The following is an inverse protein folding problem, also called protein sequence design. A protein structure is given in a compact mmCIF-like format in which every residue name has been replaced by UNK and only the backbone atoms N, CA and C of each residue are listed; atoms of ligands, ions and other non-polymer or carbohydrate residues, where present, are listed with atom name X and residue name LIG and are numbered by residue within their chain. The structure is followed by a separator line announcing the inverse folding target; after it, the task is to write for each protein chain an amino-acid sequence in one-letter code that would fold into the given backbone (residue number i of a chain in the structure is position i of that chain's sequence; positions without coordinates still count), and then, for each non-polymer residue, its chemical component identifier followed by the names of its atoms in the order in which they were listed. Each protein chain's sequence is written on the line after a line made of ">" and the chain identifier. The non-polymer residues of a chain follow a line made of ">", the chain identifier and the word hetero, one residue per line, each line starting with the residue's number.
data_IF_393576674275
#
_entry.id   IF_393576674275
#
_cell.length_a   1.000
_cell.length_b   1.000
_cell.length_c   1.000
_cell.angle_alpha   90.00
_cell.angle_beta   90.00
_cell.angle_gamma   90.00
#
_symmetry.space_group_name_H-M   'P 1'
#
loop_
_entity.id
_entity.type
_entity.pdbx_description
1 polymer ?
#
# COMPACT_ATOMS: atom_id res chain seq x y z
N UNK A 1 -54.29 49.76 -22.64
CA UNK A 1 -54.78 48.95 -21.68
C UNK A 1 -55.15 47.46 -21.72
N UNK A 2 -55.04 46.67 -22.43
CA UNK A 2 -55.28 45.03 -21.88
C UNK A 2 -53.96 44.78 -22.03
N UNK A 3 -52.71 45.06 -22.67
CA UNK A 3 -51.65 44.43 -23.01
C UNK A 3 -50.96 44.73 -21.74
N UNK A 4 -50.64 46.15 -20.98
CA UNK A 4 -49.95 46.71 -19.82
C UNK A 4 -50.65 45.89 -18.84
N UNK A 5 -51.67 45.39 -19.04
CA UNK A 5 -52.34 44.32 -17.59
C UNK A 5 -51.99 43.21 -17.78
N UNK A 6 -51.81 42.66 -18.83
CA UNK A 6 -50.82 40.90 -19.35
C UNK A 6 -49.76 41.06 -19.02
N UNK A 7 -48.83 42.37 -19.48
CA UNK A 7 -47.37 42.19 -19.15
C UNK A 7 -46.99 42.76 -17.27
N UNK A 8 -48.11 43.02 -16.96
CA UNK A 8 -47.80 43.11 -15.33
C UNK A 8 -47.97 42.10 -14.13
N UNK A 9 -49.20 41.29 -15.22
CA UNK A 9 -49.85 39.77 -14.31
C UNK A 9 -48.51 38.89 -14.90
N UNK A 10 -47.98 38.91 -15.99
CA UNK A 10 -47.18 37.65 -16.59
C UNK A 10 -45.43 37.92 -15.44
N UNK A 11 -45.03 39.73 -15.10
CA UNK A 11 -44.28 40.16 -14.17
C UNK A 11 -44.87 39.31 -12.68
N UNK A 12 -45.67 39.74 -12.54
CA UNK A 12 -46.06 38.87 -11.46
C UNK A 12 -45.98 37.74 -11.02
N UNK A 13 -46.29 36.53 -11.93
CA UNK A 13 -46.37 35.46 -11.86
C UNK A 13 -44.84 34.72 -12.20
N UNK A 14 -43.92 36.24 -12.55
CA UNK A 14 -42.50 35.23 -13.41
C UNK A 14 -41.85 35.39 -11.27
N UNK A 15 -42.01 36.66 -11.14
CA UNK A 15 -41.67 36.62 -9.53
C UNK A 15 -42.51 35.94 -8.60
N UNK A 16 -43.10 35.19 -8.79
CA UNK A 16 -43.83 34.66 -7.80
C UNK A 16 -43.30 32.94 -8.39
N UNK A 17 -42.72 32.85 -9.37
CA UNK A 17 -42.07 31.29 -9.92
C UNK A 17 -40.58 31.61 -9.56
N UNK A 18 -39.93 32.36 -9.45
CA UNK A 18 -38.35 32.96 -8.52
C UNK A 18 -38.54 32.57 -7.77
N UNK A 19 -39.89 33.64 -6.57
CA UNK A 19 -39.90 32.99 -5.09
C UNK A 19 -39.50 31.53 -4.56
N UNK A 20 -40.63 30.73 -5.38
CA UNK A 20 -40.87 29.34 -5.49
C UNK A 20 -39.92 28.96 -5.36
N UNK A 21 -39.54 28.69 -6.52
CA UNK A 21 -37.76 27.79 -6.86
C UNK A 21 -36.81 28.22 -5.90
N UNK A 22 -36.48 29.37 -5.27
CA UNK A 22 -35.63 29.66 -4.24
C UNK A 22 -35.80 29.15 -2.91
N UNK A 23 -37.36 29.10 -2.53
CA UNK A 23 -37.62 28.07 -1.49
C UNK A 23 -37.89 27.05 -1.96
N UNK A 24 -37.54 26.32 -2.85
CA UNK A 24 -37.90 24.81 -3.23
C UNK A 24 -36.43 24.07 -3.04
N UNK A 25 -35.04 25.49 -3.58
CA UNK A 25 -33.73 24.90 -3.72
C UNK A 25 -33.36 25.06 -1.89
N UNK A 26 -33.89 25.98 -1.42
CA UNK A 26 -33.36 25.70 -0.28
C UNK A 26 -33.85 25.05 0.30
N UNK A 27 -35.14 24.48 0.43
CA UNK A 27 -36.10 23.59 1.43
C UNK A 27 -35.36 21.85 1.15
N UNK A 28 -34.98 21.68 -0.83
CA UNK A 28 -34.54 20.74 -1.05
C UNK A 28 -33.37 20.24 -0.55
N UNK A 29 -32.44 21.35 -0.56
CA UNK A 29 -30.76 21.52 0.00
C UNK A 29 -30.58 21.23 1.61
N UNK A 30 -31.74 22.08 2.54
CA UNK A 30 -32.19 21.30 3.71
C UNK A 30 -32.13 20.09 3.94
N UNK A 31 -33.20 19.83 3.41
CA UNK A 31 -33.83 18.46 3.63
C UNK A 31 -33.06 17.20 2.81
N UNK A 32 -31.94 17.76 2.11
CA UNK A 32 -30.65 16.82 1.82
C UNK A 32 -29.76 16.70 2.84
N UNK A 33 -29.27 17.90 2.94
CA UNK A 33 -27.76 18.29 4.06
C UNK A 33 -28.71 17.46 5.56
N UNK A 34 -29.83 17.52 6.17
CA UNK A 34 -30.32 16.73 7.29
C UNK A 34 -30.36 15.22 6.91
N UNK A 35 -31.05 14.83 5.95
CA UNK A 35 -30.83 13.17 4.86
C UNK A 35 -29.39 12.73 4.92
N UNK A 36 -28.62 14.29 4.57
CA UNK A 36 -26.90 12.89 4.46
C UNK A 36 -26.62 13.28 6.27
N UNK A 37 -26.45 14.17 7.30
CA UNK A 37 -26.20 14.25 8.27
C UNK A 37 -26.52 12.92 9.31
N UNK A 38 -28.09 12.72 9.30
CA UNK A 38 -28.59 11.44 9.47
C UNK A 38 -28.11 10.02 9.26
N UNK A 39 -27.81 10.23 7.65
CA UNK A 39 -27.53 8.89 7.45
C UNK A 39 -25.77 8.43 7.76
N UNK A 40 -26.24 7.27 8.70
CA UNK A 40 -25.03 6.71 8.68
C UNK A 40 -24.24 6.28 7.62
N UNK A 41 -22.62 6.82 7.64
CA UNK A 41 -22.07 6.56 6.04
C UNK A 41 -21.93 4.77 5.83
N UNK A 42 -22.66 4.32 4.75
CA UNK A 42 -22.41 3.23 4.15
C UNK A 42 -21.18 2.19 5.14
N UNK A 43 -21.32 1.26 5.54
CA UNK A 43 -19.95 0.01 5.98
C UNK A 43 -18.79 0.14 4.80
N UNK A 44 -17.55 1.03 4.45
CA UNK A 44 -16.81 0.74 3.72
C UNK A 44 -16.56 -0.37 3.39
N UNK A 45 -16.93 -1.08 2.36
CA UNK A 45 -16.91 -2.68 1.48
C UNK A 45 -15.27 -3.06 2.63
N UNK A 46 -15.45 -4.31 2.78
CA UNK A 46 -14.09 -4.64 2.99
C UNK A 46 -13.00 -4.86 1.76
N UNK A 47 -11.78 -4.07 1.83
CA UNK A 47 -10.81 -4.02 0.56
C UNK A 47 -10.89 -5.29 0.37
N UNK A 48 -11.42 -6.51 0.55
CA UNK A 48 -10.59 -8.02 0.18
C UNK A 48 -12.37 -7.97 -1.42
N UNK A 49 -12.82 -7.33 -0.95
CA UNK A 49 -13.83 -7.88 -1.86
C UNK A 49 -13.68 -6.30 -2.85
N UNK A 50 -13.43 -5.47 -2.75
CA UNK A 50 -13.68 -5.00 -4.30
C UNK A 50 -12.38 -5.00 -4.94
N UNK A 51 -12.74 -5.30 -6.17
CA UNK A 51 -12.02 -5.57 -7.08
C UNK A 51 -10.68 -4.55 -7.65
N UNK A 52 -9.55 -4.51 -8.10
CA UNK A 52 -8.58 -3.85 -8.16
C UNK A 52 -8.85 -2.82 -8.81
N UNK A 53 -10.04 -2.70 -9.74
CA UNK A 53 -10.27 -1.66 -10.98
C UNK A 53 -11.43 -1.06 -10.50
N UNK A 54 -12.04 -0.67 -9.19
CA UNK A 54 -12.88 -0.07 -8.59
C UNK A 54 -12.18 0.52 -7.36
N UNK A 55 -11.12 0.20 -6.71
CA UNK A 55 -10.06 0.73 -5.88
C UNK A 55 -9.72 2.34 -5.81
N UNK A 56 -10.37 3.38 -5.00
CA UNK A 56 -10.04 4.54 -4.85
C UNK A 56 -8.55 4.89 -4.61
N UNK A 57 -7.82 6.28 -4.71
CA UNK A 57 -6.54 6.54 -4.30
C UNK A 57 -6.60 6.08 -2.68
N UNK A 58 -8.05 6.53 -1.76
CA UNK A 58 -8.16 6.46 -0.68
C UNK A 58 -7.37 5.12 -0.44
N UNK A 59 -7.99 4.26 -1.01
CA UNK A 59 -7.75 2.67 -0.75
C UNK A 59 -6.50 2.36 -0.92
N UNK A 60 -5.74 3.13 -2.32
CA UNK A 60 -4.49 2.35 -2.30
C UNK A 60 -3.86 2.74 -1.24
N UNK A 61 -4.18 3.96 -1.00
CA UNK A 61 -3.24 4.34 0.26
C UNK A 61 -3.21 3.53 1.49
N UNK A 62 -4.62 3.51 2.02
CA UNK A 62 -4.56 2.34 2.89
C UNK A 62 -4.05 0.93 2.72
N UNK A 63 -4.11 0.44 1.89
CA UNK A 63 -3.17 -1.62 1.29
C UNK A 63 -1.93 -0.53 1.38
N UNK A 64 -1.08 0.64 0.67
CA UNK A 64 -0.08 0.51 0.98
C UNK A 64 0.63 0.98 2.60
N UNK A 65 -0.44 1.68 3.59
CA UNK A 65 0.07 1.41 4.63
C UNK A 65 -0.10 0.51 5.28
N UNK A 66 -1.46 -0.65 5.19
CA UNK A 66 -1.01 -2.51 5.84
C UNK A 66 0.14 -2.53 5.46
N UNK A 67 0.80 -2.72 4.20
CA UNK A 67 1.62 -3.39 3.33
C UNK A 67 2.95 -2.96 4.08
N UNK A 68 3.29 -1.87 4.23
CA UNK A 68 4.38 -1.42 5.36
C UNK A 68 4.36 -2.13 7.12
N UNK A 69 3.14 -2.35 7.35
CA UNK A 69 2.86 -2.53 8.47
C UNK A 69 3.16 -4.24 8.35
N UNK A 70 2.76 -4.47 7.45
CA UNK A 70 3.25 -6.38 7.25
C UNK A 70 4.88 -6.43 7.16
N UNK A 71 5.08 -5.35 6.39
CA UNK A 71 6.98 -5.46 6.07
C UNK A 71 7.58 -5.54 7.06
N UNK A 72 7.06 -4.55 8.48
CA UNK A 72 7.79 -4.22 9.83
C UNK A 72 7.07 -5.69 10.34
N UNK A 73 6.42 -6.13 11.01
CA UNK A 73 6.24 -7.21 11.22
C UNK A 73 7.18 -8.27 10.77
N UNK A 74 7.48 -8.93 9.02
CA UNK A 74 7.95 -9.86 8.69
C UNK A 74 9.81 -9.46 9.27
N UNK A 75 9.85 -8.49 9.29
CA UNK A 75 11.64 -7.85 9.60
C UNK A 75 11.41 -8.33 11.03
N UNK A 76 10.55 -8.10 11.82
CA UNK A 76 10.70 -8.50 13.26
C UNK A 76 10.32 -9.93 13.29
N UNK A 77 9.75 -10.38 13.16
CA UNK A 77 10.31 -12.06 12.69
C UNK A 77 11.61 -12.35 12.37
N UNK A 78 11.67 -12.00 10.91
CA UNK A 78 13.10 -12.51 10.56
C UNK A 78 14.48 -12.08 11.82
N UNK A 79 14.37 -11.17 11.83
CA UNK A 79 15.19 -10.70 13.31
C UNK A 79 15.24 -11.25 14.52
N UNK A 80 14.05 -11.94 15.29
CA UNK A 80 13.63 -12.73 16.09
C UNK A 80 14.44 -14.37 15.61
N UNK A 81 13.71 -14.67 14.38
CA UNK A 81 14.57 -16.07 14.08
C UNK A 81 16.01 -16.16 14.14
N UNK A 82 16.75 -14.64 13.50
CA UNK A 82 17.90 -14.62 13.80
C UNK A 82 18.27 -14.49 15.22
N UNK A 83 17.96 -13.74 16.34
CA UNK A 83 18.30 -14.21 17.49
C UNK A 83 18.57 -15.20 18.12
N UNK A 84 17.50 -15.84 17.99
CA UNK A 84 17.23 -17.61 18.27
C UNK A 84 18.09 -18.57 17.82
N UNK A 85 18.95 -18.21 16.62
CA UNK A 85 19.78 -18.89 15.92
C UNK A 85 21.48 -18.41 16.45
N UNK A 86 21.47 -17.49 16.85
CA UNK A 86 22.79 -16.67 17.81
C UNK A 86 23.04 -17.75 19.37
N UNK A 87 21.70 -18.09 19.53
CA UNK A 87 21.54 -18.80 20.78
C UNK A 87 22.00 -20.49 20.56
N UNK A 88 21.98 -20.80 19.10
CA UNK A 88 22.34 -22.26 19.07
C UNK A 88 23.37 -22.71 19.11
N UNK A 89 23.63 -23.60 18.23
CA UNK A 89 24.59 -25.10 18.58
C UNK A 89 26.25 -23.55 18.79
N UNK A 90 26.70 -24.85 19.63
CA UNK A 90 28.10 -24.40 19.86
C UNK A 90 29.09 -24.25 18.41
N UNK A 91 29.92 -23.76 17.82
CA UNK A 91 30.72 -24.09 17.35
C UNK A 91 32.26 -24.17 18.23
N UNK A 92 32.82 -25.50 18.09
CA UNK A 92 33.05 -26.04 19.40
C UNK A 92 34.81 -25.77 18.42
N UNK A 93 35.03 -25.81 16.92
CA UNK A 93 36.53 -25.52 17.21
C UNK A 93 36.48 -23.62 16.57
N UNK A 94 35.58 -22.84 16.61
CA UNK A 94 35.87 -21.92 16.95
C UNK A 94 36.12 -21.28 18.28
N UNK A 95 35.04 -22.05 19.29
CA UNK A 95 35.29 -21.90 20.67
C UNK A 95 36.71 -22.43 20.99
N UNK A 96 37.14 -23.44 20.83
CA UNK A 96 38.47 -23.67 21.86
C UNK A 96 39.39 -22.71 20.87
N UNK A 97 39.66 -22.70 19.59
CA UNK A 97 40.83 -21.17 19.14
C UNK A 97 40.72 -20.14 19.83
N UNK A 98 39.36 -19.47 20.14
CA UNK A 98 39.26 -18.34 20.85
C UNK A 98 39.51 -18.59 22.16
N UNK A 99 39.46 -20.23 22.95
CA UNK A 99 39.83 -20.12 24.04
C UNK A 99 41.36 -20.32 24.35
N UNK A 100 42.31 -20.43 23.21
CA UNK A 100 43.65 -20.68 23.69
C UNK A 100 44.64 -20.42 24.62
N UNK A 101 44.09 -18.87 24.47
CA UNK A 101 44.81 -18.21 25.67
C UNK A 101 44.22 -18.18 27.00
N UNK A 102 43.18 -18.97 27.17
CA UNK A 102 42.73 -19.58 28.60
C UNK A 102 42.85 -21.18 28.66
N UNK A 103 44.16 -21.66 28.44
CA UNK A 103 44.61 -22.70 28.31
C UNK A 103 43.77 -23.86 27.67
N UNK A 104 42.84 -23.58 26.79
CA UNK A 104 41.88 -24.85 26.04
C UNK A 104 40.60 -24.56 26.94
N UNK A 105 40.63 -23.69 28.26
CA UNK A 105 39.06 -23.56 29.30
C UNK A 105 38.16 -22.78 28.69
N UNK A 106 36.92 -23.33 27.90
CA UNK A 106 35.46 -23.11 27.33
C UNK A 106 35.00 -22.07 28.07
N UNK A 107 35.69 -20.48 28.57
CA UNK A 107 35.46 -19.55 28.98
C UNK A 107 34.62 -19.03 27.96
N UNK A 108 34.90 -18.39 26.60
CA UNK A 108 34.50 -17.68 25.71
C UNK A 108 33.43 -18.48 24.32
N UNK A 109 32.31 -19.02 24.76
CA UNK A 109 31.84 -19.35 24.17
C UNK A 109 31.21 -18.93 22.58
N UNK A 110 32.12 -19.02 21.25
CA UNK A 110 31.82 -19.11 20.37
C UNK A 110 30.38 -19.90 19.60
N UNK A 111 28.97 -19.37 19.24
CA UNK A 111 28.08 -19.89 18.68
C UNK A 111 28.49 -20.25 17.01
N UNK A 112 27.48 -21.56 16.23
CA UNK A 112 27.28 -20.83 14.59
C UNK A 112 26.42 -19.76 14.59
N UNK A 113 27.19 -19.08 13.78
CA UNK A 113 25.89 -17.73 12.89
C UNK A 113 25.33 -18.27 11.66
N UNK A 114 23.98 -18.91 11.72
CA UNK A 114 22.95 -19.36 10.83
C UNK A 114 22.17 -17.81 10.01
N UNK A 115 23.06 -17.16 9.42
CA UNK A 115 22.65 -16.01 8.64
C UNK A 115 21.64 -16.45 7.15
N UNK A 116 21.05 -17.01 6.96
CA UNK A 116 20.33 -17.14 5.45
C UNK A 116 19.05 -16.51 5.55
N UNK A 117 19.91 -15.56 4.19
CA UNK A 117 18.61 -14.28 3.67
C UNK A 117 18.55 -14.88 2.25
N UNK A 118 16.78 -15.05 1.93
CA UNK A 118 16.62 -15.75 1.42
C UNK A 118 17.36 -14.95 -0.41
N UNK A 119 17.08 -15.44 -1.72
CA UNK A 119 17.67 -14.95 -2.68
C UNK A 119 15.99 -14.92 -3.50
N UNK A 120 15.49 -13.59 -4.14
CA UNK A 120 14.03 -13.96 -4.50
C UNK A 120 14.44 -13.54 -6.09
N UNK A 121 13.44 -13.92 -6.97
CA UNK A 121 13.25 -13.70 -7.94
C UNK A 121 11.62 -13.28 -7.91
N UNK A 122 11.52 -12.27 -8.89
CA UNK A 122 10.12 -11.79 -8.92
C UNK A 122 9.21 -11.85 -10.55
N UNK A 123 8.85 -12.01 -10.89
CA UNK A 123 8.40 -11.68 -12.14
C UNK A 123 6.70 -11.17 -11.90
N UNK A 124 6.48 -10.37 -12.05
CA UNK A 124 4.87 -9.30 -12.40
C UNK A 124 4.22 -8.58 -13.85
N UNK A 125 3.22 -9.71 -13.88
CA UNK A 125 2.77 -8.73 -14.73
C UNK A 125 2.02 -7.22 -14.49
N UNK A 126 2.24 -6.29 -15.36
CA UNK A 126 2.52 -5.20 -15.15
C UNK A 126 1.13 -3.84 -16.29
N UNK A 127 0.16 -5.71 -16.64
CA UNK A 127 -1.30 -5.14 -17.41
C UNK A 127 -1.98 -4.00 -16.55
N UNK A 128 -2.83 -3.46 -17.48
CA UNK A 128 -3.88 -2.87 -16.87
C UNK A 128 -4.91 -3.23 -15.53
N UNK A 129 -5.00 -4.35 -15.94
CA UNK A 129 -5.79 -5.23 -14.67
C UNK A 129 -5.47 -5.43 -13.61
N UNK A 130 -4.17 -5.60 -13.44
CA UNK A 130 -3.01 -6.42 -12.54
C UNK A 130 -1.57 -5.15 -11.71
N UNK A 131 -1.74 -3.78 -12.79
CA UNK A 131 -1.14 -2.94 -12.09
C UNK A 131 -0.84 -2.65 -10.40
N UNK A 132 -2.24 -2.40 -10.03
CA UNK A 132 -2.15 -2.41 -8.74
C UNK A 132 -0.72 -3.46 -7.26
N UNK A 133 -1.64 -4.74 -7.98
CA UNK A 133 -1.39 -5.94 -7.58
C UNK A 133 0.35 -5.99 -8.02
N UNK A 134 0.75 -5.94 -8.84
CA UNK A 134 2.62 -6.16 -9.10
C UNK A 134 2.91 -4.61 -8.55
N UNK A 135 2.37 -3.45 -8.45
CA UNK A 135 2.92 -2.34 -7.57
C UNK A 135 3.29 -2.75 -5.90
N UNK A 136 1.83 -3.04 -5.48
CA UNK A 136 1.84 -3.53 -4.16
C UNK A 136 2.48 -4.73 -3.88
N UNK A 137 3.08 -5.64 -4.66
CA UNK A 137 4.18 -6.68 -4.40
C UNK A 137 4.98 -6.45 -4.23
N UNK A 138 5.73 -5.53 -5.53
CA UNK A 138 6.67 -5.03 -5.64
C UNK A 138 6.97 -3.48 -4.09
N UNK A 139 5.72 -3.18 -3.95
CA UNK A 139 6.20 -1.69 -2.75
C UNK A 139 6.60 -3.28 -1.53
N UNK A 140 5.90 -4.60 -0.90
CA UNK A 140 6.45 -5.06 -0.15
C UNK A 140 7.57 -5.73 -0.23
N UNK A 141 8.70 -5.94 -1.67
CA UNK A 141 9.60 -6.79 -1.25
C UNK A 141 10.39 -5.12 -1.11
N UNK A 142 10.45 -4.29 -1.78
CA UNK A 142 11.10 -2.78 -1.37
C UNK A 142 11.46 -2.95 -0.17
N UNK A 143 10.49 -2.85 0.55
CA UNK A 143 10.67 -2.54 1.85
C UNK A 143 11.35 -3.77 2.85
N UNK A 144 11.24 -4.95 2.56
CA UNK A 144 11.72 -6.14 2.65
C UNK A 144 13.05 -6.35 2.21
N UNK A 145 13.88 -5.26 1.36
CA UNK A 145 15.79 -5.66 0.42
C UNK A 145 16.30 -5.80 1.81
N UNK A 146 16.19 -5.40 2.85
CA UNK A 146 17.08 -5.69 3.51
C UNK A 146 17.18 -7.03 4.91
N UNK A 147 15.89 -7.87 4.71
CA UNK A 147 15.81 -9.09 4.83
C UNK A 147 16.34 -10.08 3.61
N UNK A 148 16.37 -9.75 2.86
CA UNK A 148 16.65 -10.57 1.01
C UNK A 148 18.55 -10.40 1.26
N UNK A 149 18.60 -11.64 0.51
CA UNK A 149 20.35 -11.64 0.24
C UNK A 149 20.40 -10.84 -1.11
N UNK A 150 19.53 -10.90 -1.88
CA UNK A 150 19.20 -10.57 -3.50
C UNK A 150 18.38 -10.79 -4.13
N UNK A 151 17.43 -9.66 -4.73
CA UNK A 151 16.30 -9.62 -4.96
C UNK A 151 16.83 -9.49 -7.09
N UNK A 152 16.18 -10.26 -7.57
CA UNK A 152 16.30 -10.31 -9.27
C UNK A 152 14.83 -10.00 -9.82
N UNK A 153 14.12 -8.46 -10.14
CA UNK A 153 12.96 -8.22 -10.42
C UNK A 153 13.11 -8.06 -12.06
N UNK A 154 11.87 -9.03 -12.52
CA UNK A 154 11.25 -8.87 -14.16
C UNK A 154 9.92 -8.35 -14.27
N UNK A 155 9.80 -7.07 -15.32
CA UNK A 155 8.00 -7.41 -15.42
C UNK A 155 7.81 -7.65 -16.76
N UNK A 156 6.33 -7.58 -17.00
CA UNK A 156 5.87 -8.09 -18.24
C UNK A 156 4.66 -7.46 -18.64
N UNK A 157 4.48 -6.80 -20.06
CA UNK A 157 3.05 -6.79 -20.38
C UNK A 157 3.12 -7.69 -22.00
N UNK A 158 4.04 -7.36 -22.88
CA UNK A 158 4.06 -8.21 -24.12
C UNK A 158 5.64 -8.88 -24.09
N UNK A 159 7.00 -7.82 -23.41
CA UNK A 159 8.07 -8.35 -23.44
C UNK A 159 8.61 -8.56 -21.77
N UNK A 160 9.72 -9.57 -21.73
CA UNK A 160 10.43 -9.64 -20.46
C UNK A 160 11.50 -8.63 -20.26
N UNK A 161 11.04 -7.66 -19.70
CA UNK A 161 12.24 -6.25 -18.60
C UNK A 161 12.52 -6.97 -17.30
N UNK A 162 13.87 -6.69 -17.44
CA UNK A 162 14.54 -6.90 -16.27
C UNK A 162 14.94 -5.26 -15.51
N UNK A 163 14.39 -5.18 -14.47
CA UNK A 163 14.16 -3.69 -13.62
C UNK A 163 15.00 -3.88 -12.10
N UNK A 164 15.80 -4.90 -11.86
CA UNK A 164 16.57 -5.24 -10.68
C UNK A 164 17.62 -4.55 -10.26
N UNK A 165 18.04 -3.47 -11.43
CA UNK A 165 19.05 -2.36 -10.65
C UNK A 165 17.80 -0.94 -10.33
N UNK A 166 16.85 -0.56 -11.35
CA UNK A 166 16.08 0.37 -10.87
C UNK A 166 14.92 0.05 -9.94
N UNK A 167 14.80 -0.98 -9.47
CA UNK A 167 14.16 -1.53 -8.23
C UNK A 167 14.95 -1.17 -6.90
N UNK A 168 16.12 -0.99 -7.01
CA UNK A 168 16.90 -0.99 -5.90
C UNK A 168 17.39 0.74 -5.64
N UNK A 169 16.61 1.64 -6.53
CA UNK A 169 17.64 3.19 -6.27
C UNK A 169 16.17 3.97 -6.46
N UNK A 170 15.03 3.21 -7.08
CA UNK A 170 13.63 4.03 -7.09
C UNK A 170 12.76 3.54 -6.87
N UNK A 171 11.84 4.23 -6.42
CA UNK A 171 10.32 4.05 -5.59
C UNK A 171 9.76 3.24 -6.39
N UNK A 172 8.74 1.96 -6.31
CA UNK A 172 8.18 0.95 -6.91
C UNK A 172 7.35 1.25 -8.18
N UNK A 173 6.89 2.06 -8.26
CA UNK A 173 6.08 3.23 -9.26
C UNK A 173 7.01 3.53 -10.50
N UNK A 174 8.02 4.41 -9.72
CA UNK A 174 9.09 4.74 -10.82
C UNK A 174 9.97 4.03 -11.34
N UNK A 175 10.17 2.61 -10.57
CA UNK A 175 11.05 1.60 -11.49
C UNK A 175 10.06 0.89 -12.57
N UNK A 176 9.01 0.40 -12.37
CA UNK A 176 7.90 0.34 -13.18
C UNK A 176 7.62 0.98 -14.31
N UNK A 177 7.55 2.37 -14.17
CA UNK A 177 6.88 3.41 -15.54
C UNK A 177 8.03 3.68 -16.28
N UNK A 178 9.79 3.10 -15.90
CA UNK A 178 10.70 3.76 -16.70
C UNK A 178 11.44 2.78 -17.84
N UNK A 179 10.77 1.81 -17.75
CA UNK A 179 10.85 0.83 -19.23
C UNK A 179 9.44 -0.13 -19.85
N UNK A 180 8.71 0.73 -19.72
CA UNK A 180 6.93 0.13 -20.38
C UNK A 180 6.55 1.45 -21.46
#
# INVERSE_FOLDING_TARGET
>A
MSEERAEFLRDLMQENLQGMNDQLEAHVGQNIAENMAEREPDPKPDLIDVPFNRLSEDDIDQIRREIRRLAAKLRSRAALRQRRAKDGQIDVRRTMRANMKYQGVPIELRRRKRHVKPYLVLICDVSTSVRYCAEFLLTLVYELQDQVARTNSFIFINDLTDISMAFKELEPQQAASRRC
#
